data_IF_734564349824
#
_entry.id   IF_734564349824
#
_cell.length_a   1.000
_cell.length_b   1.000
_cell.length_c   1.000
_cell.angle_alpha   90.00
_cell.angle_beta   90.00
_cell.angle_gamma   90.00
#
_symmetry.space_group_name_H-M   'P 1'
#
loop_
_entity.id
_entity.type
_entity.pdbx_description
1 polymer ?
#
# COMPACT_ATOMS: atom_id res chain seq x y z
N UNK A 1 -14.03 0.80 -9.22
CA UNK A 1 -13.68 0.78 -11.06
C UNK A 1 -12.63 -0.89 -10.30
N UNK A 2 -12.94 -1.59 -11.94
CA UNK A 2 -12.14 -2.78 -11.80
C UNK A 2 -10.75 -2.30 -12.88
N UNK A 3 -9.69 -2.86 -12.23
CA UNK A 3 -8.51 -3.13 -13.21
C UNK A 3 -8.01 -4.00 -13.74
N UNK A 4 -6.68 -4.12 -14.24
CA UNK A 4 -6.50 -5.41 -14.74
C UNK A 4 -4.92 -5.38 -14.00
N UNK A 5 -4.53 -5.82 -13.06
CA UNK A 5 -3.45 -5.98 -12.37
C UNK A 5 -2.26 -6.30 -13.74
N UNK A 6 -2.55 -7.12 -13.90
CA UNK A 6 -1.47 -7.87 -14.93
C UNK A 6 -0.76 -6.65 -16.11
N UNK A 7 -1.36 -6.04 -16.56
CA UNK A 7 -1.54 -4.94 -17.34
C UNK A 7 -0.32 -3.36 -16.44
N UNK A 8 -0.59 -3.55 -15.37
CA UNK A 8 0.21 -2.34 -14.29
C UNK A 8 1.18 -3.16 -14.62
N UNK A 9 1.90 -4.87 -14.76
CA UNK A 9 2.94 -5.14 -13.97
C UNK A 9 4.44 -5.80 -15.37
N UNK A 10 3.09 -5.41 -17.02
CA UNK A 10 4.03 -5.62 -18.10
C UNK A 10 5.19 -4.86 -18.11
N UNK A 11 5.23 -4.00 -17.87
CA UNK A 11 6.11 -2.53 -18.10
C UNK A 11 7.24 -3.21 -16.85
N UNK A 12 7.59 -3.73 -15.92
CA UNK A 12 8.02 -3.84 -14.64
C UNK A 12 9.07 -4.94 -14.92
N UNK A 13 10.18 -4.77 -15.37
CA UNK A 13 11.02 -5.51 -15.38
C UNK A 13 11.94 -6.61 -14.71
N UNK A 14 11.67 -6.14 -13.54
CA UNK A 14 12.05 -6.87 -11.80
C UNK A 14 10.78 -8.00 -11.46
N UNK A 15 9.48 -8.14 -12.24
CA UNK A 15 8.95 -8.85 -12.06
C UNK A 15 8.46 -10.38 -12.94
N UNK A 16 8.50 -11.33 -12.46
CA UNK A 16 8.87 -12.49 -13.10
C UNK A 16 7.57 -13.15 -12.57
N UNK A 17 7.18 -14.04 -13.04
CA UNK A 17 5.59 -14.60 -13.43
C UNK A 17 6.25 -16.61 -13.28
N UNK A 18 5.46 -17.39 -12.71
CA UNK A 18 5.57 -19.00 -12.52
C UNK A 18 3.99 -19.36 -13.54
N UNK A 19 4.18 -19.92 -14.35
CA UNK A 19 3.13 -20.60 -15.00
C UNK A 19 3.65 -21.95 -15.42
N UNK A 20 2.53 -22.38 -15.81
CA UNK A 20 1.84 -24.00 -15.90
C UNK A 20 2.95 -24.39 -16.77
N UNK A 21 3.73 -25.66 -16.53
CA UNK A 21 4.85 -26.84 -17.18
C UNK A 21 4.24 -26.98 -18.24
N UNK A 22 2.68 -27.39 -18.39
CA UNK A 22 2.37 -27.78 -20.02
C UNK A 22 2.69 -26.50 -20.90
N UNK A 23 1.82 -25.07 -20.19
CA UNK A 23 2.10 -24.22 -21.08
C UNK A 23 3.61 -23.63 -21.80
N UNK A 24 4.61 -23.76 -20.77
CA UNK A 24 6.05 -24.05 -21.22
C UNK A 24 6.26 -24.89 -21.90
N UNK A 25 5.87 -26.19 -22.27
CA UNK A 25 6.24 -27.05 -23.08
C UNK A 25 5.44 -26.67 -24.28
N UNK A 26 4.24 -26.07 -24.85
CA UNK A 26 3.57 -25.34 -25.64
C UNK A 26 4.27 -24.88 -26.35
N UNK A 27 4.65 -23.81 -25.51
CA UNK A 27 5.44 -22.30 -25.90
C UNK A 27 7.10 -23.11 -26.64
N UNK A 28 7.79 -24.04 -25.84
CA UNK A 28 8.96 -24.23 -26.83
C UNK A 28 8.60 -25.25 -27.60
N UNK A 29 7.52 -25.60 -27.68
CA UNK A 29 6.93 -26.56 -29.07
C UNK A 29 6.53 -26.03 -30.32
N UNK A 30 5.81 -24.42 -30.24
CA UNK A 30 6.00 -23.77 -31.02
C UNK A 30 7.18 -23.33 -31.63
N UNK A 31 7.98 -22.62 -30.63
CA UNK A 31 9.44 -22.15 -31.00
C UNK A 31 10.22 -22.91 -31.66
N UNK A 32 10.09 -24.39 -31.30
CA UNK A 32 10.72 -25.16 -32.38
C UNK A 32 10.36 -25.49 -33.73
N UNK A 33 9.14 -25.26 -33.93
CA UNK A 33 8.42 -25.93 -34.89
C UNK A 33 8.68 -24.22 -35.96
N UNK A 34 8.73 -23.03 -35.74
CA UNK A 34 8.83 -21.72 -36.13
C UNK A 34 10.18 -21.62 -36.63
N UNK A 35 10.97 -22.04 -35.65
CA UNK A 35 12.86 -21.32 -35.50
C UNK A 35 13.59 -22.45 -35.53
N UNK A 36 13.22 -23.91 -35.45
CA UNK A 36 13.96 -25.08 -35.29
C UNK A 36 14.99 -25.36 -34.43
N UNK A 37 14.81 -24.08 -33.78
CA UNK A 37 15.57 -24.49 -32.40
C UNK A 37 15.24 -23.36 -31.53
N UNK A 38 15.38 -23.50 -30.10
CA UNK A 38 15.41 -22.53 -29.23
C UNK A 38 16.71 -21.66 -29.00
N UNK A 39 17.93 -22.03 -29.70
CA UNK A 39 19.27 -21.59 -29.70
C UNK A 39 19.45 -20.70 -31.40
N UNK A 40 18.79 -20.71 -32.47
CA UNK A 40 18.01 -20.08 -33.13
C UNK A 40 17.02 -18.83 -32.90
N UNK A 41 16.18 -19.19 -32.24
CA UNK A 41 14.95 -18.36 -31.82
C UNK A 41 16.14 -17.11 -30.71
N UNK A 42 16.92 -17.74 -29.56
CA UNK A 42 17.41 -16.41 -28.98
C UNK A 42 18.31 -15.76 -29.86
N UNK A 43 18.82 -16.35 -30.83
CA UNK A 43 20.26 -15.36 -31.81
C UNK A 43 19.44 -14.38 -32.30
N UNK A 44 18.04 -14.85 -33.05
CA UNK A 44 16.94 -14.24 -34.01
C UNK A 44 16.61 -12.74 -33.03
N UNK A 45 15.88 -13.41 -31.68
CA UNK A 45 14.60 -12.16 -31.55
C UNK A 45 15.34 -11.78 -29.89
N UNK A 46 15.37 -12.90 -29.28
CA UNK A 46 15.86 -12.53 -27.45
C UNK A 46 17.14 -11.80 -27.98
N UNK A 47 17.92 -12.52 -28.22
CA UNK A 47 19.95 -11.42 -28.25
C UNK A 47 20.11 -11.55 -26.87
N UNK A 48 19.82 -12.63 -25.74
CA UNK A 48 20.25 -12.83 -24.45
C UNK A 48 21.69 -13.98 -24.40
N UNK A 49 21.87 -13.78 -22.77
CA UNK A 49 22.91 -15.19 -22.91
C UNK A 49 22.35 -16.76 -23.02
N UNK A 50 22.25 -17.56 -23.93
CA UNK A 50 21.34 -18.72 -24.11
C UNK A 50 21.27 -19.35 -23.08
N UNK A 51 22.43 -19.11 -21.90
CA UNK A 51 22.44 -20.69 -20.33
C UNK A 51 21.30 -19.88 -19.82
N UNK A 52 20.94 -18.97 -19.87
CA UNK A 52 19.75 -18.19 -18.98
C UNK A 52 18.48 -18.84 -19.68
N UNK A 53 18.20 -18.54 -21.37
CA UNK A 53 17.00 -19.40 -21.86
C UNK A 53 16.63 -20.74 -21.85
N UNK A 54 17.95 -21.00 -21.62
CA UNK A 54 17.74 -22.70 -21.73
C UNK A 54 17.58 -23.07 -20.57
N UNK A 55 17.99 -22.28 -19.07
CA UNK A 55 17.70 -22.51 -18.29
C UNK A 55 16.27 -22.39 -17.63
N UNK A 56 15.62 -21.21 -18.16
CA UNK A 56 14.19 -21.13 -18.13
C UNK A 56 13.57 -21.82 -18.67
N UNK A 57 13.63 -22.68 -19.70
CA UNK A 57 12.75 -23.86 -20.43
C UNK A 57 12.99 -25.10 -19.65
N UNK A 58 14.17 -25.34 -19.22
CA UNK A 58 14.52 -26.44 -18.41
C UNK A 58 14.42 -26.97 -16.89
N UNK A 59 14.90 -25.30 -16.17
CA UNK A 59 15.34 -26.02 -14.28
C UNK A 59 14.43 -24.68 -13.48
N UNK A 60 14.28 -23.75 -14.49
CA UNK A 60 13.69 -22.60 -13.78
C UNK A 60 12.30 -22.64 -13.50
N UNK A 61 11.49 -22.37 -12.82
CA UNK A 61 9.90 -22.44 -12.54
C UNK A 61 9.44 -20.51 -12.99
N UNK A 62 10.09 -20.18 -13.38
CA UNK A 62 10.19 -18.74 -13.31
C UNK A 62 10.53 -18.25 -14.71
N UNK A 63 9.53 -17.06 -15.33
CA UNK A 63 10.00 -16.49 -16.30
C UNK A 63 9.79 -14.40 -16.12
N UNK A 64 10.91 -14.18 -16.91
CA UNK A 64 10.75 -12.53 -16.49
C UNK A 64 8.97 -12.05 -17.28
N UNK A 65 8.07 -11.31 -16.71
CA UNK A 65 7.42 -11.21 -17.16
C UNK A 65 7.47 -10.34 -19.01
N UNK A 66 7.72 -9.17 -18.77
CA UNK A 66 7.95 -8.46 -20.21
C UNK A 66 8.50 -9.76 -21.92
N UNK A 67 9.41 -10.76 -20.63
CA UNK A 67 10.20 -11.52 -21.65
C UNK A 67 9.16 -12.25 -22.19
N UNK A 68 8.61 -12.89 -21.04
CA UNK A 68 7.15 -14.58 -21.42
C UNK A 68 6.25 -14.11 -22.35
N UNK A 69 5.73 -12.58 -22.20
CA UNK A 69 4.51 -11.75 -23.13
C UNK A 69 5.27 -11.74 -24.39
N UNK A 70 6.75 -11.17 -24.59
CA UNK A 70 7.16 -10.99 -26.18
C UNK A 70 7.62 -12.51 -26.39
N UNK A 71 7.60 -13.38 -26.13
CA UNK A 71 7.87 -14.68 -26.42
C UNK A 71 6.29 -15.30 -27.02
N UNK A 72 5.89 -15.15 -26.16
CA UNK A 72 4.08 -15.71 -26.32
C UNK A 72 3.70 -14.87 -27.55
N UNK A 73 4.19 -14.08 -28.00
CA UNK A 73 3.69 -13.02 -29.28
C UNK A 73 4.03 -13.62 -30.49
N UNK A 74 5.74 -13.69 -30.43
CA UNK A 74 6.37 -14.10 -31.45
C UNK A 74 6.24 -16.00 -32.27
N UNK A 75 5.49 -16.67 -30.76
CA UNK A 75 4.86 -17.59 -31.41
C UNK A 75 2.85 -17.73 -31.34
N UNK A 76 2.28 -16.67 -31.75
CA UNK A 76 0.97 -16.84 -31.93
C UNK A 76 0.52 -16.63 -30.70
N UNK A 77 0.71 -16.59 -29.89
CA UNK A 77 -0.48 -17.19 -28.30
C UNK A 77 -0.66 -15.42 -28.01
N UNK A 78 -2.02 -15.45 -27.56
CA UNK A 78 -2.19 -13.96 -27.12
C UNK A 78 -2.05 -14.02 -25.57
N UNK A 79 -1.69 -12.51 -25.61
CA UNK A 79 -2.17 -12.02 -24.36
C UNK A 79 -3.00 -12.84 -23.51
N UNK A 80 -4.15 -12.53 -23.81
CA UNK A 80 -5.16 -13.09 -22.40
C UNK A 80 -4.68 -14.45 -22.24
N UNK A 81 -4.62 -15.69 -23.47
CA UNK A 81 -4.51 -16.99 -23.33
C UNK A 81 -2.85 -17.37 -22.12
N UNK A 82 -1.60 -16.18 -22.38
CA UNK A 82 -0.82 -16.39 -21.69
C UNK A 82 -1.16 -15.96 -20.47
N UNK A 83 -1.99 -14.64 -19.74
CA UNK A 83 -2.07 -14.23 -19.05
C UNK A 83 -3.23 -15.55 -17.64
N UNK A 84 -3.89 -16.36 -18.49
CA UNK A 84 -4.66 -17.32 -17.49
C UNK A 84 -3.81 -18.73 -17.29
N UNK A 85 -2.30 -18.87 -17.92
CA UNK A 85 -1.48 -19.62 -17.33
C UNK A 85 -0.41 -19.15 -16.41
N UNK A 86 -0.83 -17.81 -15.75
CA UNK A 86 0.12 -17.10 -14.82
C UNK A 86 -0.52 -17.98 -13.69
N UNK A 87 0.56 -18.24 -12.62
CA UNK A 87 -0.13 -18.85 -11.30
C UNK A 87 0.53 -17.87 -10.36
N UNK A 88 1.52 -17.15 -10.27
CA UNK A 88 1.86 -16.48 -9.59
C UNK A 88 3.10 -16.03 -9.59
N UNK A 89 3.16 -14.47 -9.21
CA UNK A 89 4.11 -13.69 -9.37
C UNK A 89 4.97 -13.64 -8.05
N UNK A 90 6.35 -12.99 -8.26
CA UNK A 90 7.31 -12.44 -7.71
C UNK A 90 8.02 -11.23 -8.41
N UNK A 91 8.77 -10.64 -7.25
CA UNK A 91 10.06 -9.31 -7.65
C UNK A 91 10.91 -10.19 -7.19
N UNK A 92 11.95 -9.74 -7.77
CA UNK A 92 13.72 -10.05 -7.22
C UNK A 92 13.87 -9.00 -6.17
N UNK A 93 14.90 -8.80 -5.39
CA UNK A 93 15.09 -7.77 -4.14
C UNK A 93 14.26 -7.65 -2.77
N UNK A 94 13.30 -8.43 -3.19
CA UNK A 94 13.07 -9.08 -1.77
C UNK A 94 13.81 -10.19 -0.91
N UNK A 95 14.23 -10.07 0.62
CA UNK A 95 14.90 -11.39 1.00
C UNK A 95 14.53 -12.70 1.13
N UNK A 96 13.27 -12.60 0.30
CA UNK A 96 12.37 -13.96 0.61
C UNK A 96 11.98 -13.92 -1.22
N UNK A 97 12.48 -15.04 -2.11
CA UNK A 97 11.63 -15.09 -3.02
C UNK A 97 9.99 -15.79 -2.65
N UNK A 98 9.56 -14.99 -2.31
CA UNK A 98 8.18 -15.31 -1.68
C UNK A 98 7.38 -14.93 -3.07
N UNK A 99 6.41 -15.79 -3.45
CA UNK A 99 5.36 -15.88 -4.11
C UNK A 99 4.00 -15.21 -3.87
N UNK A 100 3.45 -14.29 -4.79
CA UNK A 100 2.40 -13.77 -4.24
C UNK A 100 1.35 -13.84 -5.50
N UNK A 101 0.18 -14.55 -5.09
CA UNK A 101 -1.00 -15.09 -6.07
C UNK A 101 -1.84 -13.56 -6.50
N UNK A 102 -1.69 -13.10 -7.22
CA UNK A 102 -2.82 -12.02 -7.75
C UNK A 102 -3.83 -12.22 -8.83
N UNK A 103 -5.53 -11.68 -8.35
CA UNK A 103 -5.46 -11.60 -9.09
C UNK A 103 -6.04 -10.88 -10.60
N UNK A 104 -6.22 -11.25 -11.80
CA UNK A 104 -6.44 -10.91 -12.90
C UNK A 104 -7.13 -9.44 -12.83
N UNK A 105 -8.27 -9.45 -12.49
CA UNK A 105 -9.02 -8.07 -11.54
C UNK A 105 -8.79 -7.31 -10.77
N UNK A 106 -8.46 -6.07 -10.24
CA UNK A 106 -8.53 -5.36 -8.96
C UNK A 106 -9.73 -4.66 -8.86
N UNK A 107 -10.57 -4.57 -7.66
CA UNK A 107 -11.40 -3.35 -7.39
C UNK A 107 -10.58 -2.31 -6.80
N UNK A 108 -10.64 -1.36 -7.35
CA UNK A 108 -10.72 0.39 -7.06
C UNK A 108 -11.80 0.43 -6.55
N UNK A 109 -12.18 0.70 -5.28
CA UNK A 109 -13.26 1.16 -4.38
C UNK A 109 -12.75 2.27 -3.06
N UNK A 110 -13.89 2.72 -2.11
CA UNK A 110 -13.67 3.74 -1.27
C UNK A 110 -12.45 3.02 -0.38
N UNK A 111 -12.62 1.85 -0.22
CA UNK A 111 -12.10 0.97 1.06
C UNK A 111 -10.40 0.94 0.93
N UNK A 112 -10.42 0.29 -0.65
CA UNK A 112 -9.22 0.17 -1.06
C UNK A 112 -8.70 1.90 -0.81
N UNK A 113 -9.37 2.53 -1.70
CA UNK A 113 -8.64 3.91 -1.24
C UNK A 113 -7.99 4.49 -0.25
N UNK A 114 -8.83 4.76 0.71
CA UNK A 114 -8.59 4.86 2.00
C UNK A 114 -7.13 4.28 2.60
N UNK A 115 -7.41 3.21 2.62
CA UNK A 115 -6.04 2.02 2.52
C UNK A 115 -4.84 2.57 2.14
N UNK A 116 -4.72 2.48 0.89
CA UNK A 116 -3.92 3.19 -0.04
C UNK A 116 -3.29 4.60 0.64
N UNK A 117 -4.10 5.35 0.55
CA UNK A 117 -3.66 6.81 1.15
C UNK A 117 -2.82 6.73 2.55
N UNK A 118 -3.84 5.81 3.59
CA UNK A 118 -3.43 5.88 4.85
C UNK A 118 -1.72 4.57 4.97
N UNK A 119 -1.64 4.18 3.70
CA UNK A 119 -0.35 3.49 3.69
C UNK A 119 0.86 4.28 3.21
N UNK A 120 0.12 5.48 2.03
CA UNK A 120 1.12 6.51 2.25
C UNK A 120 1.67 7.78 3.58
N UNK A 121 0.35 7.45 4.10
CA UNK A 121 1.22 8.23 5.17
C UNK A 121 1.64 7.84 6.33
N UNK A 122 1.70 6.45 6.53
CA UNK A 122 2.44 6.06 7.75
C UNK A 122 3.12 4.84 7.48
N UNK A 123 3.10 4.59 5.93
CA UNK A 123 3.96 3.31 5.79
C UNK A 123 5.34 3.30 5.35
N UNK A 124 6.03 2.70 5.10
CA UNK A 124 7.67 2.45 4.89
C UNK A 124 7.91 1.59 3.73
N UNK A 125 8.30 1.66 2.34
CA UNK A 125 8.62 0.65 2.23
C UNK A 125 10.20 -0.20 2.40
N UNK A 126 10.77 0.18 3.09
CA UNK A 126 11.95 -0.54 4.13
C UNK A 126 13.38 0.81 3.30
N UNK A 127 12.95 1.40 3.21
CA UNK A 127 14.47 2.48 2.42
C UNK A 127 15.51 2.08 3.43
N UNK A 128 16.38 2.09 2.99
CA UNK A 128 17.32 3.25 4.02
C UNK A 128 18.43 3.56 2.73
N UNK A 129 19.12 4.74 2.90
CA UNK A 129 20.10 5.13 2.02
C UNK A 129 20.39 4.61 1.09
N UNK A 130 20.68 3.21 1.42
CA UNK A 130 21.74 2.49 0.98
C UNK A 130 20.87 0.95 0.23
N UNK A 131 20.15 0.69 0.57
CA UNK A 131 18.90 -0.72 -0.35
C UNK A 131 17.67 -0.10 -0.80
N UNK A 132 17.53 0.26 -2.16
CA UNK A 132 16.17 0.24 -2.68
C UNK A 132 15.18 -0.96 -2.04
N UNK A 133 14.64 -0.78 -1.19
CA UNK A 133 13.79 -1.78 -0.45
C UNK A 133 12.30 -2.34 -0.78
N UNK A 134 12.13 -3.00 -0.65
CA UNK A 134 10.86 -3.60 -1.32
C UNK A 134 10.12 -4.41 -0.63
N UNK A 135 9.30 -3.99 0.57
CA UNK A 135 8.87 -4.81 1.43
C UNK A 135 7.93 -3.69 1.99
N UNK A 136 6.48 -3.95 2.04
CA UNK A 136 5.21 -3.20 2.91
C UNK A 136 5.31 -3.71 4.31
N UNK A 137 5.77 -2.06 5.15
CA UNK A 137 5.43 -1.85 5.80
C UNK A 137 4.66 -0.78 6.85
N UNK A 138 3.86 -1.00 7.85
CA UNK A 138 3.25 -0.64 8.48
C UNK A 138 3.06 0.00 9.80
N UNK A 139 3.47 0.93 10.30
CA UNK A 139 3.88 0.94 12.06
C UNK A 139 3.14 2.03 12.38
N UNK A 140 2.17 1.56 13.19
CA UNK A 140 1.53 2.57 14.45
C UNK A 140 1.22 2.29 15.64
N UNK A 141 1.16 2.98 16.55
CA UNK A 141 0.78 2.52 18.33
C UNK A 141 -0.53 2.55 18.56
N UNK A 142 -1.47 2.53 17.86
CA UNK A 142 -3.15 2.76 18.04
C UNK A 142 -3.31 1.07 16.98
N UNK A 143 -3.94 0.21 17.96
CA UNK A 143 -3.92 -1.22 17.28
C UNK A 143 -5.59 -0.96 16.44
N UNK A 144 -6.85 -0.11 16.68
CA UNK A 144 -7.86 -0.04 16.09
C UNK A 144 -7.16 0.31 14.34
N UNK A 145 -6.46 1.15 14.25
CA UNK A 145 -5.26 1.64 13.34
C UNK A 145 -4.36 0.55 12.26
N UNK A 146 -3.94 -0.09 13.20
CA UNK A 146 -3.10 -1.40 13.06
C UNK A 146 -4.31 -2.19 11.97
N UNK A 147 -5.14 -2.53 13.00
CA UNK A 147 -6.30 -3.84 12.61
C UNK A 147 -6.91 -3.17 11.25
N UNK A 148 -6.96 -1.91 10.78
CA UNK A 148 -7.43 -1.69 9.83
C UNK A 148 -6.59 -1.94 8.54
N UNK A 149 -5.74 -1.62 8.84
CA UNK A 149 -4.58 -2.15 7.22
C UNK A 149 -4.45 -3.17 7.67
N UNK A 150 -4.27 -4.22 8.39
CA UNK A 150 -3.91 -5.39 8.33
C UNK A 150 -5.16 -6.02 7.22
N UNK A 151 -6.83 -5.85 7.65
CA UNK A 151 -7.92 -6.37 7.15
C UNK A 151 -7.75 -5.73 5.49
N UNK A 152 -7.71 -4.49 5.70
CA UNK A 152 -7.53 -4.23 4.21
C UNK A 152 -5.85 -5.57 3.60
N UNK A 153 -5.15 -5.08 4.15
CA UNK A 153 -4.23 -6.05 3.40
C UNK A 153 -4.81 -7.80 3.07
N UNK A 154 -5.73 -8.30 3.73
CA UNK A 154 -6.22 -9.68 3.39
C UNK A 154 -7.36 -9.67 2.75
N UNK A 155 -7.78 -8.36 3.20
CA UNK A 155 -9.23 -8.41 1.56
C UNK A 155 -8.71 -7.92 0.16
N UNK A 156 -7.42 -6.96 0.04
CA UNK A 156 -7.19 -7.10 -1.55
C UNK A 156 -5.91 -7.44 -2.17
N UNK A 157 -5.13 -8.27 -0.81
CA UNK A 157 -3.83 -9.17 -1.40
C UNK A 157 -4.21 -10.08 -0.63
N UNK A 158 -5.42 -11.15 -0.88
CA UNK A 158 -5.29 -12.49 -0.15
C UNK A 158 -4.60 -13.53 -0.59
N UNK A 159 -3.84 -14.35 0.40
CA UNK A 159 -2.74 -15.27 0.36
C UNK A 159 -1.21 -14.24 0.82
N UNK A 160 -1.40 -12.85 0.71
CA UNK A 160 -0.01 -12.57 1.08
C UNK A 160 0.93 -12.95 2.63
N UNK A 161 1.76 -13.13 2.63
CA UNK A 161 2.96 -13.34 3.91
C UNK A 161 2.99 -12.45 4.82
N UNK A 162 1.93 -11.81 5.61
CA UNK A 162 2.47 -10.82 6.16
C UNK A 162 2.52 -11.55 8.45
N UNK A 163 3.62 -10.33 9.04
CA UNK A 163 3.60 -11.29 10.08
C UNK A 163 3.44 -9.87 10.98
N UNK A 164 2.95 -9.73 12.01
CA UNK A 164 2.77 -8.32 13.13
C UNK A 164 4.00 -8.26 14.10
N UNK A 165 4.77 -7.38 13.70
CA UNK A 165 6.32 -6.75 14.81
C UNK A 165 5.87 -5.92 16.06
N UNK A 166 6.00 -6.56 17.36
CA UNK A 166 5.46 -5.99 18.44
C UNK A 166 6.56 -5.43 18.65
N UNK A 167 7.08 -3.80 18.92
CA UNK A 167 7.94 -3.03 19.32
C UNK A 167 7.92 -2.69 20.65
N UNK A 168 8.67 -3.63 21.58
CA UNK A 168 8.35 -3.51 23.37
C UNK A 168 9.24 -2.58 23.67
N UNK A 169 8.96 -1.67 24.23
CA UNK A 169 9.83 -0.69 25.21
C UNK A 169 10.72 -0.95 25.95
N UNK A 170 11.78 -0.89 26.38
CA UNK A 170 12.98 -1.61 27.27
C UNK A 170 12.35 -1.50 28.95
N UNK A 171 11.48 0.06 29.16
CA UNK A 171 10.86 -0.18 30.52
C UNK A 171 9.70 -0.56 30.65
N UNK A 172 9.00 -1.91 29.70
CA UNK A 172 7.82 -2.20 29.68
C UNK A 172 8.19 -4.02 29.49
N UNK A 173 7.02 -4.56 30.48
CA UNK A 173 6.83 -6.13 30.61
C UNK A 173 5.66 -6.56 29.34
N UNK A 174 6.18 -6.93 28.64
CA UNK A 174 5.43 -8.06 27.61
C UNK A 174 4.57 -9.59 27.91
N UNK A 175 3.32 -9.77 28.58
CA UNK A 175 3.12 -10.56 29.56
C UNK A 175 2.40 -11.69 27.99
N UNK A 176 2.54 -13.10 28.61
CA UNK A 176 1.36 -13.88 27.89
C UNK A 176 0.12 -13.63 27.53
N UNK A 177 -0.18 -12.71 28.84
CA UNK A 177 -2.17 -12.18 28.72
C UNK A 177 -2.12 -11.49 27.61
N UNK A 178 -0.84 -10.41 27.53
CA UNK A 178 -0.98 -9.29 26.37
C UNK A 178 -0.95 -9.86 25.27
N UNK A 179 0.11 -11.11 24.15
CA UNK A 179 0.00 -12.37 23.41
C UNK A 179 -1.07 -12.30 22.78
N UNK A 180 -1.21 -13.33 23.96
CA UNK A 180 -2.81 -13.93 23.54
C UNK A 180 -3.83 -13.01 23.68
N UNK A 181 -4.39 -11.76 23.71
CA UNK A 181 -4.87 -10.96 23.62
C UNK A 181 -4.91 -10.35 22.12
N UNK A 182 -3.15 -9.62 21.68
CA UNK A 182 -3.17 -9.68 20.71
C UNK A 182 -3.48 -10.95 19.28
N UNK A 183 -3.12 -11.98 19.35
CA UNK A 183 -3.18 -13.10 18.94
C UNK A 183 -4.93 -13.22 18.55
N UNK A 184 -5.50 -12.78 19.37
CA UNK A 184 -6.92 -13.33 19.47
C UNK A 184 -7.70 -12.22 18.37
N UNK A 185 -6.77 -10.76 18.79
CA UNK A 185 -7.36 -9.41 18.68
C UNK A 185 -7.28 -9.40 16.72
N UNK A 186 -5.89 -9.61 15.97
CA UNK A 186 -5.36 -9.85 14.74
C UNK A 186 -6.48 -11.29 14.12
N UNK A 187 -6.57 -12.06 14.92
CA UNK A 187 -6.67 -13.39 14.63
C UNK A 187 -5.70 -13.81 13.63
N UNK A 188 -4.11 -13.80 14.52
CA UNK A 188 -2.96 -14.88 13.78
C UNK A 188 -2.69 -15.76 14.53
N UNK A 189 -1.70 -16.49 13.56
CA UNK A 189 -1.06 -18.09 14.14
C UNK A 189 0.28 -17.28 15.17
N UNK A 190 1.05 -18.14 15.62
CA UNK A 190 1.65 -17.83 16.76
C UNK A 190 2.96 -17.45 15.67
N UNK A 191 3.72 -18.00 14.58
CA UNK A 191 4.67 -17.53 13.90
C UNK A 191 4.39 -16.53 13.18
N UNK A 192 3.44 -16.01 13.42
CA UNK A 192 2.93 -14.55 12.35
C UNK A 192 2.91 -13.54 13.41
N UNK A 193 3.87 -13.71 14.74
CA UNK A 193 3.58 -12.42 15.66
C UNK A 193 5.28 -12.94 16.13
N UNK A 194 5.63 -11.85 15.98
CA UNK A 194 7.09 -11.41 16.71
C UNK A 194 7.65 -10.17 17.34
N UNK A 195 8.51 -10.55 18.58
CA UNK A 195 8.73 -9.37 19.21
C UNK A 195 9.90 -9.12 18.79
N UNK A 196 10.14 -7.55 19.67
CA UNK A 196 11.52 -6.74 19.40
C UNK A 196 11.76 -6.06 20.54
N UNK A 197 12.32 -5.93 21.88
CA UNK A 197 12.98 -4.96 22.48
C UNK A 197 13.46 -3.81 21.75
N UNK A 198 13.39 -2.83 22.23
CA UNK A 198 13.29 -1.91 21.56
C UNK A 198 14.09 -0.15 22.71
N UNK A 199 15.07 -0.24 22.49
CA UNK A 199 16.05 0.63 23.69
C UNK A 199 15.81 2.28 22.99
N UNK A 200 14.61 2.63 22.85
CA UNK A 200 14.30 3.94 21.94
C UNK A 200 13.60 4.70 23.57
N UNK A 201 14.77 5.26 24.01
CA UNK A 201 14.18 6.50 25.15
C UNK A 201 12.94 7.19 24.89
N UNK A 202 12.24 7.51 23.96
CA UNK A 202 10.83 8.12 23.50
C UNK A 202 9.61 7.91 23.43
N UNK A 203 9.98 6.63 22.99
CA UNK A 203 8.41 6.04 22.99
C UNK A 203 7.48 5.51 24.44
N UNK A 204 6.68 5.95 25.07
CA UNK A 204 6.26 6.13 26.46
C UNK A 204 5.24 4.32 26.29
N UNK A 205 4.95 3.69 24.83
CA UNK A 205 4.06 2.45 24.51
C UNK A 205 4.96 1.51 23.47
N UNK A 206 4.09 0.49 23.60
CA UNK A 206 4.09 -0.79 22.28
C UNK A 206 3.98 0.12 21.08
N UNK A 207 4.48 -0.06 20.34
CA UNK A 207 4.67 0.11 18.71
C UNK A 207 4.14 -1.20 17.85
N UNK A 208 3.16 -1.46 17.14
CA UNK A 208 3.05 -2.52 16.37
C UNK A 208 3.03 -2.15 15.33
N UNK A 209 3.64 -3.04 14.06
CA UNK A 209 4.67 -2.99 12.82
C UNK A 209 3.42 -4.28 12.08
N UNK A 210 3.16 -3.86 10.97
CA UNK A 210 2.88 -4.89 10.16
C UNK A 210 3.63 -5.32 8.83
N UNK A 211 4.20 -6.33 8.59
CA UNK A 211 5.33 -6.22 7.80
C UNK A 211 4.87 -7.67 6.78
N UNK A 212 4.95 -7.14 5.88
CA UNK A 212 4.78 -8.29 4.28
C UNK A 212 6.19 -8.14 3.76
N UNK A 213 7.19 -9.34 3.35
CA UNK A 213 8.52 -9.18 2.92
C UNK A 213 7.85 -9.57 1.65
N UNK A 214 7.11 -9.47 0.75
CA UNK A 214 6.84 -9.65 -0.86
C UNK A 214 6.88 -8.55 -1.52
N UNK A 215 8.28 -8.71 -2.52
CA UNK A 215 8.64 -6.93 -3.13
C UNK A 215 7.67 -6.85 -4.45
N UNK A 216 6.84 -7.91 -4.38
CA UNK A 216 5.79 -7.34 -5.77
C UNK A 216 4.71 -6.73 -5.28
N UNK A 217 4.20 -6.79 -3.97
CA UNK A 217 3.26 -6.28 -3.47
C UNK A 217 3.35 -4.78 -3.36
N UNK A 218 4.51 -3.87 -3.04
CA UNK A 218 5.04 -2.87 -2.87
C UNK A 218 5.19 -1.95 -4.39
N UNK A 219 5.54 -3.36 -5.49
CA UNK A 219 5.51 -2.65 -6.29
C UNK A 219 4.40 -2.09 -7.23
N UNK A 220 3.46 -3.54 -6.90
CA UNK A 220 2.02 -3.04 -7.58
C UNK A 220 1.03 -2.07 -6.31
N UNK A 221 1.25 -1.23 -5.44
CA UNK A 221 0.77 -0.71 -5.03
C UNK A 221 1.74 0.71 -5.14
N UNK A 222 2.47 0.80 -5.72
CA UNK A 222 3.43 2.05 -5.78
C UNK A 222 2.53 2.39 -7.76
N UNK A 223 2.87 1.19 -8.71
CA UNK A 223 2.58 1.32 -9.43
C UNK A 223 1.00 1.74 -10.10
N UNK A 224 -0.07 1.61 -8.89
CA UNK A 224 -1.04 2.18 -8.57
C UNK A 224 -1.33 3.66 -8.68
N UNK A 225 -0.47 3.99 -8.37
CA UNK A 225 -0.41 5.71 -7.53
C UNK A 225 -1.60 6.89 -8.69
N UNK A 226 -0.54 6.80 -10.16
CA UNK A 226 -1.53 7.52 -11.20
C UNK A 226 -3.29 7.18 -10.77
N UNK A 227 -2.95 6.09 -11.11
CA UNK A 227 -4.26 5.55 -11.45
C UNK A 227 -5.46 5.54 -10.15
N UNK A 228 -4.81 5.72 -8.99
CA UNK A 228 -5.78 6.23 -8.13
C UNK A 228 -6.32 7.39 -7.90
N UNK A 229 -4.95 8.44 -7.99
CA UNK A 229 -5.01 9.98 -8.07
C UNK A 229 -5.88 10.47 -8.74
N UNK A 230 -5.83 10.25 -10.31
CA UNK A 230 -6.65 10.32 -11.64
C UNK A 230 -7.88 9.71 -11.02
N UNK A 231 -8.67 9.05 -10.27
CA UNK A 231 -9.79 8.22 -10.36
C UNK A 231 -10.47 9.43 -8.86
N UNK A 232 -9.85 10.04 -7.83
CA UNK A 232 -9.59 10.63 -6.67
C UNK A 232 -10.24 11.63 -7.43
N UNK A 233 -9.58 12.56 -8.54
CA UNK A 233 -10.16 13.86 -9.11
C UNK A 233 -11.39 13.59 -9.76
N UNK A 234 -11.68 13.00 -10.31
CA UNK A 234 -13.01 12.80 -11.23
C UNK A 234 -14.69 11.78 -10.12
N UNK A 235 -14.15 11.56 -8.49
CA UNK A 235 -15.29 11.36 -7.93
C UNK A 235 -15.16 11.61 -6.58
N UNK A 236 -15.90 11.95 -6.46
CA UNK A 236 -16.12 12.74 -5.03
C UNK A 236 -16.09 12.05 -3.91
N UNK A 237 -16.15 10.29 -3.82
CA UNK A 237 -16.72 9.57 -3.07
C UNK A 237 -14.93 9.25 -2.93
N UNK A 238 -14.35 9.09 -3.90
CA UNK A 238 -12.95 8.61 -3.73
C UNK A 238 -12.39 9.54 -3.39
N UNK A 239 -12.32 11.22 -3.89
CA UNK A 239 -11.58 11.83 -2.99
C UNK A 239 -11.72 11.81 -1.37
N UNK A 240 -12.70 11.43 -0.53
CA UNK A 240 -13.39 11.39 0.36
C UNK A 240 -12.49 10.73 1.31
N UNK A 241 -12.45 9.48 0.56
CA UNK A 241 -11.63 8.33 1.55
C UNK A 241 -10.78 8.21 1.07
N UNK A 242 -9.86 8.93 -0.27
CA UNK A 242 -8.28 9.44 0.19
C UNK A 242 -7.86 10.21 1.43
N UNK A 243 -8.84 11.30 1.12
CA UNK A 243 -8.13 12.35 2.22
C UNK A 243 -8.82 11.20 3.80
N UNK A 244 -9.73 10.75 3.81
CA UNK A 244 -10.04 9.83 4.83
C UNK A 244 -8.91 9.32 5.58
N UNK A 245 -7.75 8.41 4.68
CA UNK A 245 -6.80 7.47 4.51
C UNK A 245 -5.73 8.28 5.01
N UNK A 246 -5.46 9.79 4.49
CA UNK A 246 -4.29 10.57 4.99
C UNK A 246 -4.52 11.30 6.42
N UNK A 247 -5.83 11.72 6.53
CA UNK A 247 -6.46 12.20 8.01
C UNK A 247 -6.06 10.75 8.96
N UNK A 248 -6.18 9.78 9.27
CA UNK A 248 -6.06 8.84 10.11
C UNK A 248 -4.50 8.41 10.51
N UNK A 249 -3.80 9.02 9.33
CA UNK A 249 -2.17 9.19 9.69
C UNK A 249 -1.50 10.13 9.89
N UNK A 250 -1.83 11.74 9.33
CA UNK A 250 -0.91 12.83 9.44
C UNK A 250 -2.51 13.84 10.08
N UNK A 251 -3.22 13.50 10.02
CA UNK A 251 -4.73 14.70 10.59
C UNK A 251 -4.62 14.77 11.95
N UNK A 252 -5.31 15.45 12.55
CA UNK A 252 -5.01 16.38 14.03
C UNK A 252 -6.47 17.32 13.99
N UNK A 253 -7.14 16.99 14.95
CA UNK A 253 -8.28 17.40 15.26
C UNK A 253 -7.59 18.63 17.05
N UNK A 254 -8.38 19.70 17.10
CA UNK A 254 -8.21 20.50 17.76
C UNK A 254 -9.28 20.95 18.49
N UNK A 255 -9.49 21.02 20.05
CA UNK A 255 -10.57 21.71 20.70
C UNK A 255 -10.19 22.91 21.79
N UNK A 256 -9.20 24.08 21.02
CA UNK A 256 -8.73 24.60 21.97
C UNK A 256 -9.54 25.76 21.90
N UNK A 257 -9.05 27.17 22.03
CA UNK A 257 -10.08 28.23 22.05
C UNK A 257 -10.50 28.53 20.48
N UNK A 258 -9.38 27.68 19.11
CA UNK A 258 -10.08 28.29 17.89
C UNK A 258 -10.21 26.46 17.94
N UNK A 259 -11.75 26.05 17.27
CA UNK A 259 -11.64 24.49 16.66
C UNK A 259 -11.00 24.20 15.36
N UNK A 260 -10.23 23.27 15.12
CA UNK A 260 -10.16 23.29 13.41
C UNK A 260 -9.54 21.66 13.60
N UNK A 261 -9.62 21.66 12.04
CA UNK A 261 -8.62 20.04 11.22
C UNK A 261 -7.65 20.38 11.03
N UNK A 262 -6.65 19.84 10.98
CA UNK A 262 -5.31 20.24 10.47
C UNK A 262 -4.68 18.80 9.79
N UNK A 263 -3.45 18.83 8.77
CA UNK A 263 -2.49 17.80 8.21
C UNK A 263 -1.76 18.81 7.65
N UNK A 264 -0.74 18.25 8.10
CA UNK A 264 0.92 18.45 7.83
C UNK A 264 1.48 17.68 7.40
N UNK A 265 2.41 17.95 6.49
CA UNK A 265 3.36 16.57 5.23
C UNK A 265 4.39 18.07 5.20
N UNK A 266 5.71 17.02 4.95
CA UNK A 266 6.48 17.14 4.08
C UNK A 266 6.78 17.22 2.68
N UNK A 267 6.19 16.05 2.44
CA UNK A 267 6.17 15.92 0.91
C UNK A 267 4.86 16.44 0.28
N UNK A 268 5.26 18.25 0.05
CA UNK A 268 4.82 19.10 -1.36
C UNK A 268 3.73 18.31 -2.25
N UNK A 269 3.93 17.61 -3.13
CA UNK A 269 3.49 17.04 -4.27
C UNK A 269 2.12 16.57 -3.60
N UNK A 270 2.30 15.77 -2.19
CA UNK A 270 1.28 14.62 -1.87
C UNK A 270 0.21 16.21 -1.30
N UNK A 271 0.76 16.80 -0.15
CA UNK A 271 -0.40 17.47 0.18
C UNK A 271 -0.96 19.20 -0.72
N UNK A 272 -0.44 19.22 -2.04
CA UNK A 272 -1.06 19.89 -2.73
C UNK A 272 -1.77 18.91 -3.65
N UNK A 273 -1.88 17.86 -3.93
CA UNK A 273 -2.82 16.97 -4.46
C UNK A 273 -4.04 16.62 -3.58
N UNK A 274 -3.89 16.57 -1.88
CA UNK A 274 -4.65 16.88 -0.85
C UNK A 274 -5.42 17.95 -0.79
N UNK A 275 -5.06 19.21 -0.99
CA UNK A 275 -5.10 20.34 -1.35
C UNK A 275 -6.93 20.45 -2.65
N UNK A 276 -6.25 19.97 -3.21
CA UNK A 276 -6.87 19.59 -4.90
C UNK A 276 -8.38 18.80 -4.09
N UNK A 277 -8.03 17.80 -3.72
CA UNK A 277 -9.46 17.21 -3.17
C UNK A 277 -9.92 17.71 -2.41
N UNK A 278 -9.64 18.78 -1.73
CA UNK A 278 -10.70 19.32 -0.57
C UNK A 278 -11.03 20.75 -1.27
N UNK A 279 -10.76 20.96 -2.37
CA UNK A 279 -11.40 21.76 -3.08
C UNK A 279 -12.48 21.14 -3.86
N UNK A 280 -11.97 20.25 -4.79
CA UNK A 280 -12.80 19.50 -5.30
C UNK A 280 -14.87 18.96 -4.33
N UNK A 281 -14.12 18.55 -3.29
CA UNK A 281 -15.38 18.50 -2.38
C UNK A 281 -16.01 19.84 -1.75
N UNK A 282 -15.65 20.77 -2.18
CA UNK A 282 -16.11 22.29 -1.48
C UNK A 282 -15.38 22.52 -0.32
N UNK A 283 -14.42 22.17 -0.04
CA UNK A 283 -13.58 22.75 1.29
C UNK A 283 -12.92 24.23 0.97
N UNK A 284 -13.29 24.92 2.10
CA UNK A 284 -13.14 26.85 2.26
C UNK A 284 -11.25 26.12 2.69
N UNK A 285 -10.63 26.07 2.30
CA UNK A 285 -9.00 25.62 2.94
C UNK A 285 -7.97 26.66 2.17
N UNK A 286 -6.64 26.89 3.20
CA UNK A 286 -5.55 27.18 2.85
C UNK A 286 -4.15 26.03 2.68
N UNK A 287 -3.68 26.36 1.50
CA UNK A 287 -2.26 25.33 1.59
C UNK A 287 -1.47 26.52 2.48
N UNK A 288 -0.70 26.58 3.08
CA UNK A 288 0.12 27.25 3.67
C UNK A 288 1.87 26.55 4.05
N UNK A 289 2.90 26.88 3.95
CA UNK A 289 3.89 26.54 4.43
C UNK A 289 4.07 26.92 5.89
N UNK A 290 4.74 26.37 7.04
CA UNK A 290 4.85 26.60 8.64
C UNK A 290 6.04 27.68 8.70
N UNK A 291 5.75 28.56 9.40
CA UNK A 291 6.90 29.71 9.71
C UNK A 291 7.77 29.09 10.65
N UNK A 292 7.22 27.66 11.64
CA UNK A 292 7.73 27.50 12.67
C UNK A 292 8.31 26.15 12.60
N UNK A 293 8.43 25.39 11.15
CA UNK A 293 8.58 23.92 10.97
C UNK A 293 9.27 23.85 9.32
N UNK A 294 10.70 23.59 9.39
CA UNK A 294 11.16 23.73 8.39
C UNK A 294 10.08 22.58 7.45
N UNK A 295 10.27 23.04 6.00
CA UNK A 295 9.69 22.26 5.00
C UNK A 295 8.50 21.35 5.19
N UNK A 296 7.48 22.45 6.51
CA UNK A 296 6.36 21.15 6.86
C UNK A 296 4.65 22.18 5.96
N UNK A 297 4.31 21.87 5.11
CA UNK A 297 3.48 22.17 4.50
C UNK A 297 2.10 21.73 5.44
N UNK A 298 0.95 22.39 5.28
CA UNK A 298 -0.14 22.46 5.97
C UNK A 298 -1.64 22.82 5.32
N UNK A 299 -2.33 21.93 5.79
CA UNK A 299 -4.07 22.63 5.25
C UNK A 299 -4.58 22.72 5.93
N UNK A 300 -5.35 24.09 6.49
CA UNK A 300 -6.51 24.27 7.87
C UNK A 300 -7.79 24.32 7.26
N UNK A 301 -8.87 23.00 8.18
CA UNK A 301 -9.93 23.73 7.77
C UNK A 301 -10.79 24.36 9.16
N UNK A 302 -11.33 25.43 9.14
CA UNK A 302 -11.97 26.18 10.39
C UNK A 302 -13.08 25.53 10.98
N UNK A 303 -13.70 26.29 11.95
CA UNK A 303 -14.74 25.98 12.98
C UNK A 303 -16.19 25.43 11.95
N UNK A 304 -16.15 26.42 11.00
CA UNK A 304 -17.57 26.53 10.14
C UNK A 304 -17.84 25.33 9.27
N UNK A 305 -17.00 24.62 9.06
CA UNK A 305 -17.04 23.04 8.01
C UNK A 305 -16.78 22.14 9.13
N UNK A 306 -16.64 22.00 10.39
CA UNK A 306 -16.09 20.60 10.82
C UNK A 306 -17.28 19.68 10.80
N UNK A 307 -18.87 20.07 11.37
CA UNK A 307 -19.46 19.44 11.06
C UNK A 307 -19.36 18.83 9.21
N UNK A 308 -19.40 19.44 8.37
CA UNK A 308 -19.37 18.65 7.14
C UNK A 308 -18.28 17.79 7.02
N UNK A 309 -16.89 18.36 7.58
CA UNK A 309 -15.93 17.16 7.73
C UNK A 309 -16.18 15.81 8.71
N UNK A 310 -16.41 16.24 9.69
CA UNK A 310 -17.10 15.01 10.61
C UNK A 310 -17.97 14.24 9.94
N UNK A 311 -18.73 14.49 9.33
CA UNK A 311 -19.98 14.05 8.75
C UNK A 311 -19.37 13.15 7.42
N UNK A 312 -18.91 13.87 5.83
CA UNK A 312 -17.75 13.52 5.17
C UNK A 312 -16.84 12.43 5.24
N UNK A 313 -15.48 12.85 6.27
CA UNK A 313 -14.32 12.51 5.80
C UNK A 313 -13.56 12.16 7.54
N UNK A 314 -13.65 12.90 8.25
CA UNK A 314 -13.53 12.29 9.78
C UNK A 314 -11.88 11.75 9.86
N UNK A 315 -12.26 11.38 10.46
CA UNK A 315 -10.74 10.41 11.13
C UNK A 315 -10.88 8.59 11.30
N UNK A 316 -11.96 8.11 10.52
CA UNK A 316 -12.06 6.76 10.05
C UNK A 316 -11.80 6.20 11.32
N UNK A 317 -11.12 5.03 11.67
CA UNK A 317 -10.67 4.16 12.62
C UNK A 317 -10.17 4.94 13.73
N UNK A 318 -9.29 5.69 13.43
CA UNK A 318 -8.79 6.54 14.80
C UNK A 318 -9.71 7.16 15.73
N UNK A 319 -10.23 5.96 16.80
CA UNK A 319 -10.82 6.71 17.39
C UNK A 319 -10.69 8.14 18.37
N UNK A 320 -8.98 7.91 18.88
CA UNK A 320 -8.82 9.13 20.55
C UNK A 320 -9.24 10.41 19.20
N UNK A 321 -8.98 10.48 18.21
CA UNK A 321 -8.69 11.88 16.96
C UNK A 321 -9.92 12.19 16.12
N UNK A 322 -10.81 11.07 16.18
CA UNK A 322 -12.79 11.14 16.08
C UNK A 322 -13.18 11.56 17.14
N UNK A 323 -12.76 11.03 18.73
CA UNK A 323 -13.79 11.94 19.71
C UNK A 323 -13.03 13.30 20.02
N UNK A 324 -12.46 13.95 19.79
CA UNK A 324 -11.79 14.90 19.80
C UNK A 324 -12.32 15.75 18.42
N UNK A 325 -12.68 15.30 17.14
CA UNK A 325 -13.92 15.73 16.15
C UNK A 325 -14.68 15.93 16.43
N UNK A 326 -15.32 15.09 17.22
CA UNK A 326 -16.83 15.33 17.99
C UNK A 326 -16.95 16.11 18.46
N UNK A 327 -16.31 16.26 19.78
CA UNK A 327 -16.29 17.23 21.09
C UNK A 327 -16.26 18.98 20.06
N UNK A 328 -15.31 18.63 18.70
CA UNK A 328 -15.09 19.66 18.56
C UNK A 328 -16.08 20.50 17.48
N UNK A 329 -16.92 19.67 17.06
CA UNK A 329 -18.37 20.17 15.96
C UNK A 329 -19.54 20.34 17.33
N UNK A 330 -19.52 19.71 18.04
CA UNK A 330 -20.40 19.33 19.42
C UNK A 330 -20.43 20.66 20.53
N UNK A 331 -18.87 21.33 20.58
CA UNK A 331 -18.77 22.74 21.49
C UNK A 331 -20.39 23.18 20.96
N UNK A 332 -20.72 23.83 21.52
CA UNK A 332 -22.06 24.75 21.91
C UNK A 332 -21.31 25.67 22.25
N UNK A 333 -20.74 26.97 21.83
CA UNK A 333 -20.24 28.29 22.07
C UNK A 333 -20.97 28.76 23.56
N UNK A 334 -20.47 28.67 24.77
CA UNK A 334 -20.95 29.60 25.29
C UNK A 334 -21.33 30.85 25.28
N UNK A 335 -22.53 31.40 24.21
CA UNK A 335 -22.71 32.34 24.30
C UNK A 335 -23.13 32.82 25.55
N UNK A 336 -22.16 34.11 26.52
CA UNK A 336 -22.23 35.34 27.61
C UNK A 336 -21.70 34.29 28.73
N UNK A 337 -20.30 34.91 28.72
CA UNK A 337 -19.63 34.90 30.34
C UNK A 337 -19.17 35.60 30.57
N UNK A 338 -19.90 36.97 29.86
CA UNK A 338 -19.47 38.16 30.40
C UNK A 338 -21.09 38.75 30.80
N UNK A 339 -21.28 38.72 31.98
CA UNK A 339 -22.45 39.95 32.82
C UNK A 339 -21.70 40.08 33.71
#
# INVERSE_FOLDING_TARGET
MRINIYDFLIDNDIVHVKVDKLFIKEIKEKIIKRFGSLRKYNFQKLKIYYGTLKAEFRINEYFKFPRLLKIASEVGISKEETFSHIKAFFARGSNTHRELVLPKEFIIDKQFVEGYALYLAEGDNGSNGKTIPRKVRFTNSKLPVVKNFQDWLIKYFPNNNYYLLIRIPDDKVFTEEYYDYLKKYFNLDNFQIKTQICRWKRKKGFVYKICCDQAILIDLILSLENTIKNLCLCDKKLAAAYIRGMMIGEGTAYLNKSRYVRIEMRNEREIEYIYKLFKLLGYTCELSLRSNRENMWSIYIGAKQLKKFYDEIGFGVHQERQKILEAAVNKILRVNQYI
#
